data_IF_265620773549
#
_entry.id   IF_265620773549
#
_cell.length_a   1.000
_cell.length_b   1.000
_cell.length_c   1.000
_cell.angle_alpha   90.00
_cell.angle_beta   90.00
_cell.angle_gamma   90.00
#
_symmetry.space_group_name_H-M   'P 1'
#
loop_
_entity.id
_entity.type
_entity.pdbx_description
1 polymer ?
#
# COMPACT_ATOMS: atom_id res chain seq x y z
N UNK A 1 12.56 -10.85 1.38
CA UNK A 1 11.10 -10.89 1.82
C UNK A 1 10.59 -10.14 -0.02
N UNK A 2 10.13 -10.41 -0.03
CA UNK A 2 9.36 -9.58 -1.25
C UNK A 2 7.97 -8.84 -1.16
N UNK A 3 8.05 -7.85 -1.90
CA UNK A 3 6.64 -6.83 -1.26
C UNK A 3 6.73 -6.23 -2.30
N UNK A 4 5.26 -6.07 -2.56
CA UNK A 4 4.47 -4.55 -3.38
C UNK A 4 4.53 -3.69 -2.62
N UNK A 5 4.53 -2.74 -3.48
CA UNK A 5 4.72 -1.09 -2.43
C UNK A 5 2.73 -0.52 -3.36
N UNK A 6 2.08 -0.21 -2.52
CA UNK A 6 0.83 0.45 -2.56
C UNK A 6 0.81 1.81 -2.37
N UNK A 7 0.92 2.99 -3.40
CA UNK A 7 0.97 4.58 -3.24
C UNK A 7 -0.72 4.55 -3.70
N UNK A 8 -0.88 5.54 -3.30
CA UNK A 8 -2.39 5.80 -3.15
C UNK A 8 -2.48 8.33 -3.19
N UNK A 9 -2.84 8.37 -4.16
CA UNK A 9 -2.77 10.12 -4.01
C UNK A 9 -4.33 10.71 -4.13
N UNK A 10 -5.13 11.01 -3.17
CA UNK A 10 -5.96 12.02 -3.57
C UNK A 10 -5.77 13.80 -4.27
N UNK A 11 -6.56 14.24 -5.26
CA UNK A 11 -5.81 15.84 -4.94
C UNK A 11 -6.75 16.77 -4.53
N UNK A 12 -7.36 15.96 -3.07
CA UNK A 12 -7.96 17.10 -2.25
C UNK A 12 -6.96 18.06 -1.26
N UNK A 13 -5.75 16.84 -1.02
CA UNK A 13 -5.27 17.55 0.06
C UNK A 13 -3.60 18.56 -0.57
N UNK A 14 -3.22 19.58 -0.30
CA UNK A 14 -1.84 20.07 -1.21
C UNK A 14 -0.93 19.42 -0.33
N UNK A 15 -0.88 18.72 0.64
CA UNK A 15 0.07 18.35 1.95
C UNK A 15 0.38 17.01 1.26
N UNK A 16 -0.50 16.64 0.94
CA UNK A 16 -0.36 14.88 0.38
C UNK A 16 0.98 14.78 -0.75
N UNK A 17 1.91 13.52 -0.26
CA UNK A 17 2.72 13.01 -0.98
C UNK A 17 2.37 12.89 -2.06
N UNK A 18 3.24 12.96 -3.05
CA UNK A 18 3.33 12.77 -4.73
C UNK A 18 3.32 11.10 -4.25
N UNK A 19 2.55 10.80 -5.70
CA UNK A 19 2.95 8.97 -6.02
C UNK A 19 4.43 8.72 -6.01
N UNK A 20 5.37 9.54 -6.78
CA UNK A 20 6.73 9.74 -7.47
C UNK A 20 7.16 9.13 -6.01
N UNK A 21 7.09 11.10 -4.80
CA UNK A 21 7.43 11.13 -3.14
C UNK A 21 7.62 9.51 -2.38
N UNK A 22 6.02 8.84 -2.44
CA UNK A 22 6.11 8.26 -2.01
C UNK A 22 6.52 6.70 -2.80
N UNK A 23 6.97 6.44 -3.66
CA UNK A 23 7.36 5.39 -4.22
C UNK A 23 8.74 5.57 -4.06
N UNK A 24 9.25 6.61 -3.78
CA UNK A 24 10.69 6.93 -3.30
C UNK A 24 11.31 6.03 -2.16
N UNK A 25 10.21 6.75 -1.03
CA UNK A 25 10.33 6.73 0.09
C UNK A 25 10.55 5.12 0.48
N UNK A 26 8.86 4.72 -0.28
CA UNK A 26 8.87 3.10 0.39
C UNK A 26 10.07 2.49 -0.53
N UNK A 27 10.70 2.72 -1.74
CA UNK A 27 12.25 2.20 -2.05
C UNK A 27 13.13 2.16 -1.55
N UNK A 28 13.42 3.30 -0.85
CA UNK A 28 14.35 2.96 0.01
C UNK A 28 14.25 2.51 1.30
N UNK A 29 12.85 2.19 1.95
CA UNK A 29 12.73 1.50 3.02
C UNK A 29 13.20 0.66 2.81
N UNK A 30 12.57 -0.17 1.52
CA UNK A 30 12.58 -1.68 1.00
C UNK A 30 14.35 -2.23 1.01
N UNK A 31 15.14 -1.03 0.61
CA UNK A 31 16.57 -1.40 0.11
C UNK A 31 17.14 -1.56 1.64
N UNK A 32 16.24 -0.68 2.61
CA UNK A 32 17.38 -0.65 3.64
C UNK A 32 17.46 -1.87 4.32
N UNK A 33 15.98 -2.58 4.72
CA UNK A 33 15.67 -3.88 4.88
C UNK A 33 15.90 -5.13 4.36
N UNK A 34 16.13 -5.09 3.02
CA UNK A 34 16.65 -5.73 2.43
C UNK A 34 15.27 -6.85 1.83
N UNK A 35 14.46 -6.13 1.67
CA UNK A 35 13.10 -6.55 0.98
C UNK A 35 13.38 -5.96 -0.76
N UNK A 36 12.60 -6.86 -1.33
CA UNK A 36 12.56 -7.34 -2.95
C UNK A 36 11.28 -6.80 -3.61
N UNK A 37 11.19 -5.16 -4.01
CA UNK A 37 10.28 -4.86 -4.65
C UNK A 37 9.77 -5.48 -5.61
N UNK A 38 8.48 -6.15 -6.20
CA UNK A 38 8.28 -7.22 -7.02
C UNK A 38 6.91 -6.63 -8.28
N UNK A 39 6.16 -5.43 -7.17
CA UNK A 39 4.99 -5.11 -7.70
C UNK A 39 4.95 -3.43 -7.36
N UNK A 40 4.02 -3.06 -8.14
CA UNK A 40 3.81 -1.64 -7.47
C UNK A 40 1.94 -1.75 -8.13
N UNK A 41 0.83 -1.19 -7.38
CA UNK A 41 -0.25 -0.80 -7.39
C UNK A 41 -0.49 0.26 -7.17
N UNK A 42 -0.91 1.13 -8.04
CA UNK A 42 -1.24 3.09 -8.18
C UNK A 42 -2.51 2.99 -7.71
N UNK A 43 -2.94 4.03 -6.96
CA UNK A 43 -4.64 4.45 -7.30
C UNK A 43 -4.05 5.88 -7.10
N UNK A 44 -4.87 6.65 -8.24
CA UNK A 44 -5.33 7.91 -8.68
C UNK A 44 -6.38 8.77 -8.00
N UNK A 45 -7.10 9.41 -7.56
CA UNK A 45 -8.30 9.56 -7.26
C UNK A 45 -8.28 10.53 -8.12
N UNK A 46 -9.41 9.91 -9.46
CA UNK A 46 -10.21 10.96 -9.82
C UNK A 46 -10.68 12.21 -9.47
N UNK A 47 -10.96 13.18 -10.13
CA UNK A 47 -11.85 14.45 -10.00
C UNK A 47 -13.26 13.88 -9.64
N UNK A 48 -13.57 14.49 -8.15
CA UNK A 48 -14.70 14.87 -8.19
C UNK A 48 -15.84 13.71 -7.64
N UNK A 49 -15.17 12.74 -7.47
CA UNK A 49 -15.88 11.67 -7.35
C UNK A 49 -15.17 10.38 -6.67
N UNK A 50 -16.12 9.20 -6.49
CA UNK A 50 -15.65 7.74 -6.29
C UNK A 50 -14.17 7.42 -5.66
N UNK A 51 -14.50 7.10 -4.53
CA UNK A 51 -12.91 6.58 -4.16
C UNK A 51 -12.70 5.15 -4.58
N UNK A 52 -12.36 5.29 -6.08
CA UNK A 52 -12.28 3.97 -6.15
C UNK A 52 -11.03 3.36 -6.61
N UNK A 53 -10.63 2.25 -5.42
CA UNK A 53 -9.65 1.93 -5.51
C UNK A 53 -9.13 0.59 -5.89
N UNK A 54 -9.45 0.49 -7.33
CA UNK A 54 -9.08 -0.28 -8.08
C UNK A 54 -8.03 -1.08 -8.36
N UNK A 55 -6.72 -0.70 -8.27
CA UNK A 55 -5.53 -1.10 -8.38
C UNK A 55 -5.17 -1.59 -6.36
N UNK A 56 -5.70 -1.39 -5.66
CA UNK A 56 -5.85 -1.79 -4.01
C UNK A 56 -6.78 -2.87 -4.22
N UNK A 57 -7.66 -3.33 -4.61
CA UNK A 57 -8.84 -4.33 -5.00
C UNK A 57 -8.05 -5.20 -5.85
N UNK A 58 -7.35 -5.13 -6.89
CA UNK A 58 -6.21 -5.87 -7.33
C UNK A 58 -5.05 -6.79 -6.79
N UNK A 59 -4.58 -5.91 -6.00
CA UNK A 59 -3.46 -5.96 -5.11
C UNK A 59 -4.15 -7.46 -3.85
N UNK A 60 -5.27 -7.01 -3.23
CA UNK A 60 -5.59 -8.26 -2.44
C UNK A 60 -6.52 -9.33 -3.11
N UNK A 61 -6.64 -9.35 -4.09
CA UNK A 61 -6.66 -10.51 -4.99
C UNK A 61 -5.41 -11.05 -5.48
N UNK A 62 -4.52 -10.32 -5.89
CA UNK A 62 -3.13 -10.54 -6.03
C UNK A 62 -2.30 -11.42 -4.70
N UNK A 63 -2.70 -11.31 -3.77
CA UNK A 63 -2.31 -11.83 -2.48
C UNK A 63 -2.20 -12.90 -2.54
N UNK A 64 -3.46 -13.81 -2.94
CA UNK A 64 -3.60 -15.14 -3.02
C UNK A 64 -2.85 -15.93 -3.92
N UNK A 65 -2.06 -15.46 -4.54
CA UNK A 65 -0.95 -16.26 -5.74
C UNK A 65 0.51 -16.26 -4.78
N UNK A 66 0.69 -16.03 -3.40
CA UNK A 66 1.66 -15.75 -3.21
C UNK A 66 3.06 -15.50 -3.28
N UNK A 67 2.99 -14.66 -4.13
CA UNK A 67 4.08 -13.68 -4.95
C UNK A 67 4.66 -12.62 -4.01
N UNK A 68 4.15 -12.57 -3.05
CA UNK A 68 4.69 -11.45 -1.88
C UNK A 68 4.13 -12.07 -0.51
N UNK A 69 5.17 -11.62 0.41
CA UNK A 69 4.45 -11.25 1.77
C UNK A 69 4.27 -9.94 2.45
N UNK A 70 4.35 -9.00 1.54
CA UNK A 70 4.66 -7.74 2.33
C UNK A 70 3.81 -6.53 1.00
N UNK A 71 2.79 -5.75 2.11
CA UNK A 71 2.30 -4.62 1.02
C UNK A 71 3.34 -3.85 2.00
N UNK A 72 3.88 -2.86 1.67
CA UNK A 72 4.66 -1.79 1.58
C UNK A 72 3.91 -0.16 1.48
N UNK A 73 3.46 0.95 2.66
CA UNK A 73 2.51 1.50 2.07
C UNK A 73 3.50 3.28 2.45
N UNK A 74 3.84 4.10 2.35
CA UNK A 74 4.51 5.65 2.47
C UNK A 74 3.43 5.43 3.80
N UNK A 75 2.64 5.32 4.32
CA UNK A 75 1.77 5.65 5.80
C UNK A 75 0.50 4.90 5.76
N UNK A 76 0.21 4.72 6.89
CA UNK A 76 -1.18 3.56 6.86
C UNK A 76 -2.18 4.18 6.27
N UNK A 77 -2.18 5.18 6.26
CA UNK A 77 -3.37 6.54 5.72
C UNK A 77 -3.70 6.14 3.97
N UNK A 78 -2.69 5.51 3.87
CA UNK A 78 -2.89 5.12 2.25
C UNK A 78 -3.31 3.89 1.85
N UNK A 79 -2.85 2.77 2.92
CA UNK A 79 -3.99 1.40 2.72
C UNK A 79 -5.05 1.73 3.09
N UNK A 80 -5.61 2.44 4.15
CA UNK A 80 -7.15 2.50 4.85
C UNK A 80 -7.91 3.88 4.76
N UNK A 81 -9.08 3.68 4.79
CA UNK A 81 -9.57 5.19 4.51
C UNK A 81 -10.10 4.72 6.19
N UNK A 82 -10.54 3.83 6.76
CA UNK A 82 -10.38 3.75 8.06
C UNK A 82 -9.71 2.68 9.21
N UNK A 83 -10.28 2.43 10.30
CA UNK A 83 -10.27 1.57 10.87
C UNK A 83 -11.21 0.14 10.82
N UNK A 84 -12.19 0.10 10.34
CA UNK A 84 -13.03 -0.76 9.93
C UNK A 84 -12.18 -1.69 8.47
N UNK A 85 -12.47 -0.50 7.73
CA UNK A 85 -11.85 -0.71 6.60
C UNK A 85 -10.28 -1.77 6.37
N UNK A 86 -9.27 -0.76 7.31
CA UNK A 86 -8.31 -1.41 7.62
C UNK A 86 -8.41 -2.90 8.04
N UNK A 87 -8.85 -3.13 9.15
CA UNK A 87 -9.46 -4.81 9.77
C UNK A 87 -9.50 -4.99 8.88
N UNK A 88 -10.60 -5.24 7.79
CA UNK A 88 -11.29 -6.19 7.04
C UNK A 88 -9.69 -6.22 6.10
N UNK A 89 -9.24 -5.87 5.45
CA UNK A 89 -8.37 -5.86 4.27
C UNK A 89 -6.95 -6.37 4.89
N UNK A 90 -6.88 -5.90 5.78
CA UNK A 90 -5.40 -6.65 6.91
C UNK A 90 -5.49 -8.12 7.06
N UNK A 91 -7.44 -8.40 7.77
CA UNK A 91 -7.38 -9.96 7.65
C UNK A 91 -7.02 -10.74 6.59
N UNK A 92 -7.45 -10.29 5.25
CA UNK A 92 -7.29 -10.82 4.20
C UNK A 92 -6.35 -11.21 3.89
N UNK A 93 -5.09 -10.32 3.93
CA UNK A 93 -3.85 -10.50 3.28
C UNK A 93 -3.14 -11.43 4.45
N UNK A 94 -3.62 -11.19 5.92
CA UNK A 94 -2.95 -12.02 6.71
C UNK A 94 -3.16 -14.15 6.57
N UNK A 95 -4.66 -13.65 6.15
CA UNK A 95 -4.97 -15.19 5.51
C UNK A 95 -3.90 -15.68 4.43
N UNK A 96 -3.72 -15.04 3.60
CA UNK A 96 -2.85 -15.03 2.57
C UNK A 96 -1.36 -14.99 2.55
N UNK A 97 -0.78 -15.04 3.93
CA UNK A 97 0.48 -15.04 4.68
C UNK A 97 1.12 -13.48 4.10
N UNK A 98 0.29 -12.54 4.15
CA UNK A 98 0.63 -10.93 3.84
C UNK A 98 0.54 -9.98 4.98
N UNK A 99 1.72 -9.65 4.67
CA UNK A 99 1.61 -8.43 6.22
C UNK A 99 1.68 -7.39 5.73
N UNK A 100 1.04 -5.83 6.50
CA UNK A 100 1.19 -4.34 5.62
C UNK A 100 2.55 -3.68 6.31
N UNK A 101 2.90 -3.11 6.06
CA UNK A 101 4.08 -2.74 6.10
C UNK A 101 4.44 -0.97 5.93
N UNK A 102 4.72 -0.07 6.88
CA UNK A 102 4.42 1.15 6.60
C UNK A 102 6.29 2.15 6.72
N UNK A 103 6.31 2.94 6.27
CA UNK A 103 7.79 3.12 5.64
C UNK A 103 8.11 4.81 6.60
N UNK A 104 6.84 5.09 6.84
CA UNK A 104 6.72 6.63 7.98
C UNK A 104 6.45 5.70 9.15
N UNK A 105 6.04 5.25 9.52
CA UNK A 105 5.65 4.59 11.08
C UNK A 105 6.28 3.13 11.29
N UNK A 106 6.30 3.05 12.63
CA UNK A 106 7.70 2.17 13.34
C UNK A 106 6.47 1.11 13.69
N UNK A 107 5.90 -0.19 12.52
CA UNK A 107 5.01 -1.00 13.17
C UNK A 107 5.88 -2.19 13.76
N UNK A 108 5.65 -2.53 14.43
CA UNK A 108 6.34 -3.85 15.25
C UNK A 108 5.64 -5.03 15.33
#
# INVERSE_FOLDING_TARGET
MNVVIYARFSSHSQTEQSIEGQLKVCNEYAAANNYVVVGEYIDRAQSGTTDNRTEFQRMIADSDRHTFEGVLVYQLDRFARNRYDSAINKAKLKKNGVRVLSAKENIA
#
